data_IF_159109989886
#
_entry.id   IF_159109989886
#
_cell.length_a   1.000
_cell.length_b   1.000
_cell.length_c   1.000
_cell.angle_alpha   90.00
_cell.angle_beta   90.00
_cell.angle_gamma   90.00
#
_symmetry.space_group_name_H-M   'P 1'
#
loop_
_entity.id
_entity.type
_entity.pdbx_description
1 polymer ?
#
# COMPACT_ATOMS: atom_id res chain seq x y z
N UNK A 1 41.71 -4.89 1.89
CA UNK A 1 40.86 -6.09 2.29
C UNK A 1 39.94 -5.73 1.25
N UNK A 2 39.33 -6.77 0.78
CA UNK A 2 38.49 -6.60 -0.37
C UNK A 2 37.03 -6.89 0.72
N UNK A 3 35.97 -6.33 -0.40
CA UNK A 3 35.09 -6.42 0.64
C UNK A 3 33.68 -6.41 -0.44
N UNK A 4 32.90 -7.46 -0.38
CA UNK A 4 31.45 -7.22 -1.16
C UNK A 4 30.65 -7.17 -0.29
N UNK A 5 29.46 -6.45 -0.29
CA UNK A 5 27.79 -6.87 0.33
C UNK A 5 27.33 -7.10 -0.48
N UNK A 6 26.55 -8.30 0.11
CA UNK A 6 25.26 -8.86 -0.60
C UNK A 6 24.29 -8.55 0.12
N UNK A 7 23.35 -7.88 -0.67
CA UNK A 7 21.99 -7.84 -0.09
C UNK A 7 20.98 -9.31 -0.72
N UNK A 8 20.49 -10.08 0.42
CA UNK A 8 19.69 -10.88 0.95
C UNK A 8 18.17 -10.32 0.80
N UNK A 9 17.44 -10.96 0.15
CA UNK A 9 15.60 -11.05 0.50
C UNK A 9 15.22 -9.44 0.75
N UNK A 10 16.16 -8.69 -0.24
CA UNK A 10 15.10 -7.35 -0.41
C UNK A 10 13.70 -6.87 -0.66
N UNK A 11 12.97 -6.13 0.34
CA UNK A 11 11.64 -6.18 0.20
C UNK A 11 11.72 -4.72 -0.67
N UNK A 12 10.52 -5.20 -2.09
CA UNK A 12 10.66 -4.45 -3.23
C UNK A 12 9.10 -3.19 -2.35
N UNK A 13 9.63 -2.15 -2.43
CA UNK A 13 8.73 -0.79 -2.50
C UNK A 13 8.72 -0.36 -3.87
N UNK A 14 8.10 -0.17 -4.72
CA UNK A 14 7.91 0.42 -6.09
C UNK A 14 7.07 2.03 -6.10
N UNK A 15 7.69 3.01 -5.82
CA UNK A 15 7.07 4.20 -6.45
C UNK A 15 7.05 5.07 -7.77
N UNK A 16 5.21 4.95 -8.20
CA UNK A 16 5.27 5.23 -9.79
C UNK A 16 4.65 6.48 -9.48
N UNK A 17 4.80 7.70 -10.58
CA UNK A 17 4.39 8.87 -10.59
C UNK A 17 2.62 9.06 -11.55
N UNK A 18 1.91 9.68 -10.68
CA UNK A 18 0.56 10.20 -11.97
C UNK A 18 1.04 11.76 -12.44
N UNK A 19 1.17 11.36 -13.60
CA UNK A 19 1.56 12.36 -14.48
C UNK A 19 0.15 13.90 -14.73
N UNK A 20 -1.13 12.89 -14.57
CA UNK A 20 -2.77 13.90 -15.27
C UNK A 20 -2.73 14.66 -13.45
N UNK A 21 -3.90 15.29 -13.92
CA UNK A 21 -4.46 16.10 -13.33
C UNK A 21 -5.41 14.76 -12.51
N UNK A 22 -5.73 15.44 -11.26
CA UNK A 22 -6.38 14.38 -10.51
C UNK A 22 -7.39 15.43 -9.54
N UNK A 23 -7.96 16.77 -10.18
CA UNK A 23 -8.27 17.83 -9.49
C UNK A 23 -9.93 17.21 -9.02
N UNK A 24 -10.24 16.73 -10.16
CA UNK A 24 -12.03 16.19 -10.39
C UNK A 24 -12.07 15.06 -9.28
N UNK A 25 -11.31 14.17 -9.12
CA UNK A 25 -11.10 13.03 -8.11
C UNK A 25 -10.69 13.89 -6.28
N UNK A 26 -10.36 14.66 -6.80
CA UNK A 26 -10.06 15.17 -5.29
C UNK A 26 -11.05 15.81 -4.85
N UNK A 27 -11.78 16.69 -5.66
CA UNK A 27 -12.96 17.49 -5.45
C UNK A 27 -14.34 16.57 -5.01
N UNK A 28 -14.34 15.21 -5.72
CA UNK A 28 -15.51 14.19 -5.15
C UNK A 28 -15.14 13.80 -4.13
N UNK A 29 -14.14 13.42 -3.52
CA UNK A 29 -13.51 12.76 -2.35
C UNK A 29 -14.17 14.31 -1.50
N UNK A 30 -13.42 14.83 -1.36
CA UNK A 30 -14.02 16.52 -0.51
C UNK A 30 -15.46 15.99 -0.45
N UNK A 31 -16.05 16.42 -1.43
CA UNK A 31 -17.60 16.84 -1.67
C UNK A 31 -18.39 15.48 -1.29
N UNK A 32 -18.34 14.33 -1.27
CA UNK A 32 -19.50 13.46 -1.98
C UNK A 32 -19.05 12.00 -0.93
N UNK A 33 -17.63 11.56 -0.67
CA UNK A 33 -17.43 11.18 0.07
C UNK A 33 -18.39 10.78 2.01
N UNK A 34 -19.13 9.94 1.93
CA UNK A 34 -19.35 9.70 3.42
C UNK A 34 -18.53 9.12 4.08
N UNK A 35 -17.89 9.16 5.04
CA UNK A 35 -16.37 9.36 5.80
C UNK A 35 -17.28 8.56 7.41
N UNK A 36 -16.36 7.67 7.93
CA UNK A 36 -16.37 6.87 9.20
C UNK A 36 -15.08 6.82 10.11
N UNK A 37 -15.17 7.00 11.46
CA UNK A 37 -13.87 6.83 11.91
C UNK A 37 -13.51 5.56 11.93
N UNK A 38 -11.82 5.38 11.53
CA UNK A 38 -11.41 4.32 11.72
C UNK A 38 -10.75 4.18 13.33
N UNK A 39 -11.41 3.32 14.07
CA UNK A 39 -10.89 3.43 15.56
C UNK A 39 -10.48 4.28 16.33
N UNK A 40 -9.71 3.87 17.07
CA UNK A 40 -9.44 5.11 18.31
C UNK A 40 -8.38 6.48 17.92
N UNK A 41 -7.87 6.10 16.08
CA UNK A 41 -6.50 6.85 16.21
C UNK A 41 -7.13 8.40 15.63
N UNK A 42 -8.44 9.24 15.78
CA UNK A 42 -8.58 9.90 15.55
C UNK A 42 -8.86 10.20 13.90
N UNK A 43 -8.58 8.96 12.73
CA UNK A 43 -8.25 9.41 11.59
C UNK A 43 -10.11 8.59 11.18
N UNK A 44 -10.37 8.79 9.32
CA UNK A 44 -11.27 8.49 8.72
C UNK A 44 -11.10 7.74 7.64
N UNK A 45 -12.10 7.07 7.08
CA UNK A 45 -11.89 5.98 6.18
C UNK A 45 -13.48 6.59 5.28
N UNK A 46 -13.59 6.48 4.33
CA UNK A 46 -14.41 6.08 3.18
C UNK A 46 -15.91 5.07 3.72
N UNK A 47 -16.85 5.17 3.67
CA UNK A 47 -17.63 4.51 3.84
C UNK A 47 -17.55 3.38 2.72
N UNK A 48 -17.83 3.84 1.49
CA UNK A 48 -17.47 2.82 0.34
C UNK A 48 -15.71 2.50 0.27
N UNK A 49 -16.01 1.24 -0.29
CA UNK A 49 -14.65 0.71 -0.09
C UNK A 49 -14.45 0.22 -1.31
N UNK A 50 -15.20 0.29 -3.01
CA UNK A 50 -14.83 0.16 -3.88
C UNK A 50 -14.89 0.93 -4.72
N UNK A 51 -14.10 2.10 -4.35
CA UNK A 51 -14.21 3.33 -5.01
C UNK A 51 -14.08 3.64 -6.51
N UNK A 52 -12.48 2.80 -6.75
CA UNK A 52 -12.23 2.38 -8.31
C UNK A 52 -13.24 2.00 -9.25
N UNK A 53 -14.35 1.34 -8.69
CA UNK A 53 -15.19 0.96 -9.30
C UNK A 53 -15.98 1.98 -9.85
N UNK A 54 -16.22 3.11 -9.94
CA UNK A 54 -16.57 4.83 -9.98
C UNK A 54 -15.61 5.09 -11.28
N UNK A 55 -17.09 5.41 -12.23
CA UNK A 55 -16.30 5.59 -13.39
C UNK A 55 -15.37 7.25 -13.27
N UNK A 56 -15.13 7.54 -12.35
CA UNK A 56 -14.88 9.37 -11.86
C UNK A 56 -13.15 8.72 -11.63
N UNK A 57 -12.66 7.52 -11.27
CA UNK A 57 -11.76 7.24 -10.97
C UNK A 57 -10.75 6.61 -12.09
N UNK A 58 -11.78 5.90 -13.40
CA UNK A 58 -11.21 5.53 -13.93
C UNK A 58 -9.66 5.53 -14.76
N UNK A 59 -9.87 7.08 -14.96
CA UNK A 59 -8.15 6.77 -15.14
C UNK A 59 -6.59 6.95 -14.29
N UNK A 60 -7.47 6.84 -12.96
CA UNK A 60 -6.64 6.14 -12.02
C UNK A 60 -6.42 4.79 -11.87
N UNK A 61 -7.46 4.28 -11.97
CA UNK A 61 -7.51 2.63 -12.08
C UNK A 61 -6.91 1.98 -12.97
N UNK A 62 -6.40 2.70 -14.15
CA UNK A 62 -6.05 2.69 -15.42
C UNK A 62 -3.93 2.50 -15.04
N UNK A 63 -4.02 3.68 -14.28
CA UNK A 63 -2.82 4.04 -13.88
C UNK A 63 -2.41 3.07 -12.94
N UNK A 64 -3.10 2.81 -12.07
CA UNK A 64 -2.83 1.70 -10.76
C UNK A 64 -2.74 0.18 -11.27
N UNK A 65 -3.51 0.13 -11.89
CA UNK A 65 -3.49 -1.07 -13.00
C UNK A 65 -2.07 -1.38 -13.88
N UNK A 66 -1.69 -0.27 -14.23
CA UNK A 66 -0.28 -0.36 -15.24
C UNK A 66 0.92 -0.49 -14.23
N UNK A 67 1.06 0.37 -13.17
CA UNK A 67 1.81 0.31 -11.80
C UNK A 67 1.89 -1.04 -11.10
N UNK A 68 0.96 -1.70 -11.03
CA UNK A 68 0.84 -3.21 -10.80
C UNK A 68 1.84 -3.91 -11.89
N UNK A 69 1.17 -4.01 -12.61
CA UNK A 69 1.63 -4.59 -13.57
C UNK A 69 3.22 -4.92 -13.86
N UNK A 70 3.76 -3.61 -13.57
CA UNK A 70 5.30 -2.98 -13.75
C UNK A 70 5.55 -4.06 -12.54
N UNK A 71 4.91 -3.83 -11.20
CA UNK A 71 5.41 -4.20 -9.57
C UNK A 71 5.39 -6.19 -9.77
N UNK A 72 4.58 -6.80 -10.39
CA UNK A 72 4.25 -7.99 -10.89
C UNK A 72 5.14 -8.72 -11.95
N UNK A 73 5.27 -8.33 -13.09
CA UNK A 73 6.11 -8.50 -13.95
C UNK A 73 7.56 -8.29 -14.23
N UNK A 74 7.64 -7.52 -13.22
CA UNK A 74 9.28 -6.23 -13.71
C UNK A 74 9.91 -6.68 -12.24
N UNK A 75 9.46 -6.86 -11.74
CA UNK A 75 9.67 -6.59 -9.89
C UNK A 75 9.53 -8.64 -9.86
N UNK A 76 8.48 -8.78 -9.55
CA UNK A 76 8.41 -10.14 -8.41
C UNK A 76 8.71 -11.57 -9.43
N UNK A 77 8.30 -10.63 -10.77
CA UNK A 77 8.34 -11.75 -11.63
C UNK A 77 7.48 -12.95 -12.04
N UNK A 78 5.81 -12.47 -11.10
CA UNK A 78 5.10 -13.83 -11.49
C UNK A 78 4.05 -14.24 -12.35
N UNK A 79 3.64 -15.17 -12.70
CA UNK A 79 3.06 -15.53 -13.74
C UNK A 79 1.32 -15.14 -13.85
N UNK A 80 1.07 -15.33 -12.17
CA UNK A 80 -0.34 -15.04 -11.94
C UNK A 80 -0.61 -13.38 -11.91
N UNK A 81 -1.51 -12.91 -12.50
CA UNK A 81 -1.96 -11.41 -12.77
C UNK A 81 -2.71 -10.87 -11.56
N UNK A 82 -2.58 -9.76 -11.08
CA UNK A 82 -3.02 -9.49 -9.81
C UNK A 82 -4.18 -8.25 -10.22
N UNK A 83 -5.01 -8.57 -9.23
CA UNK A 83 -6.27 -7.51 -9.93
C UNK A 83 -6.35 -6.73 -8.71
N UNK A 84 -7.14 -5.43 -8.44
CA UNK A 84 -7.61 -4.79 -7.27
C UNK A 84 -9.08 -5.38 -6.64
N UNK A 85 -9.02 -5.85 -5.27
CA UNK A 85 -10.28 -6.52 -4.63
C UNK A 85 -10.92 -5.17 -4.25
N UNK A 86 -10.41 -4.34 -2.87
CA UNK A 86 -10.77 -2.90 -2.47
C UNK A 86 -10.37 -1.85 -2.77
N UNK A 87 -10.47 -0.94 -2.42
CA UNK A 87 -10.27 0.47 -2.30
C UNK A 87 -10.90 1.80 -1.72
N UNK A 88 -10.41 2.40 -0.72
CA UNK A 88 -10.98 3.09 0.18
C UNK A 88 -9.99 4.37 -0.14
N UNK A 89 -10.47 5.35 0.46
CA UNK A 89 -9.95 6.83 0.57
C UNK A 89 -9.77 7.12 2.45
N UNK A 90 -8.37 7.07 3.19
CA UNK A 90 -7.94 7.70 4.01
C UNK A 90 -7.89 8.98 4.47
N UNK A 91 -8.57 9.97 5.49
CA UNK A 91 -8.61 11.54 5.73
C UNK A 91 -7.65 11.23 7.03
N UNK A 92 -6.67 11.51 7.15
CA UNK A 92 -5.50 11.88 8.45
C UNK A 92 -5.72 13.16 8.89
N UNK A 93 -6.42 13.91 9.70
CA UNK A 93 -6.52 15.31 10.17
C UNK A 93 -5.38 15.07 10.46
N UNK A 94 -5.20 16.93 11.26
CA UNK A 94 -4.35 17.16 12.06
C UNK A 94 -4.77 16.56 13.39
N UNK A 95 -3.02 15.80 13.77
CA UNK A 95 -3.37 15.06 15.30
C UNK A 95 -3.57 13.90 15.34
N UNK A 96 -3.91 13.27 14.23
CA UNK A 96 -4.54 12.13 13.55
C UNK A 96 -3.49 11.39 13.33
N UNK A 97 -3.38 9.85 13.48
CA UNK A 97 -2.91 8.75 13.38
C UNK A 97 -3.13 7.24 12.61
N UNK A 98 -2.28 6.66 11.85
CA UNK A 98 -2.65 5.32 11.48
C UNK A 98 -1.64 4.20 12.50
N UNK A 99 -2.34 3.45 13.15
CA UNK A 99 -1.84 2.56 13.76
C UNK A 99 -1.09 1.65 12.87
N UNK A 100 0.13 0.73 13.35
CA UNK A 100 0.72 -0.40 12.43
C UNK A 100 0.01 -1.53 12.22
N UNK A 101 -0.15 -1.79 10.99
CA UNK A 101 -0.90 -3.22 10.23
C UNK A 101 -0.45 -3.47 9.10
N UNK A 102 -1.11 -4.79 8.86
CA UNK A 102 -0.51 -5.29 7.52
C UNK A 102 -2.14 -5.22 6.82
N UNK A 103 -2.35 -5.73 5.94
CA UNK A 103 -3.46 -6.16 5.21
C UNK A 103 -3.87 -7.53 4.69
N UNK A 104 -4.70 -8.46 5.62
CA UNK A 104 -4.65 -9.70 5.20
C UNK A 104 -5.85 -10.01 3.71
N UNK A 105 -5.31 -11.04 3.39
CA UNK A 105 -5.86 -11.36 2.19
C UNK A 105 -5.97 -11.02 1.09
N UNK A 106 -4.30 -10.25 0.98
CA UNK A 106 -4.51 -9.16 0.11
C UNK A 106 -2.42 -9.60 0.06
N UNK A 107 -1.91 -9.44 -1.72
CA UNK A 107 -0.62 -9.94 -1.82
C UNK A 107 0.43 -8.72 -2.07
N UNK A 108 -0.25 -7.67 -2.59
CA UNK A 108 0.46 -6.54 -3.22
C UNK A 108 -0.97 -5.07 -2.60
N UNK A 109 -0.37 -4.57 -1.64
CA UNK A 109 -1.38 -3.05 -1.34
C UNK A 109 -1.21 -1.94 -2.10
N UNK A 110 -1.64 -1.28 -2.73
CA UNK A 110 -1.02 0.35 -3.05
C UNK A 110 -1.83 1.69 -2.40
N UNK A 111 -1.12 2.30 -2.27
CA UNK A 111 -1.48 3.78 -1.52
C UNK A 111 -0.94 4.83 -2.56
N UNK A 112 -2.25 5.72 -2.95
CA UNK A 112 -2.06 7.17 -3.78
C UNK A 112 -1.71 8.24 -3.06
N UNK A 113 -1.40 9.26 -3.21
CA UNK A 113 -1.25 10.39 -2.18
C UNK A 113 -2.25 11.59 -2.85
N UNK A 114 -3.31 12.21 -2.55
CA UNK A 114 -3.91 13.00 -3.31
C UNK A 114 -3.73 14.11 -2.59
N UNK A 115 -3.47 14.56 -1.57
CA UNK A 115 -3.01 15.59 -0.75
C UNK A 115 -1.94 15.58 0.27
N UNK A 116 -0.56 15.91 0.08
CA UNK A 116 0.33 15.93 1.27
C UNK A 116 1.41 17.08 0.93
N UNK A 117 1.80 17.55 2.16
CA UNK A 117 2.61 18.63 2.47
C UNK A 117 4.14 18.13 3.03
N UNK A 118 5.00 19.40 2.93
CA UNK A 118 6.19 18.84 3.32
C UNK A 118 5.84 18.37 4.93
N UNK A 119 5.43 19.20 6.07
CA UNK A 119 5.03 18.75 7.34
C UNK A 119 3.99 17.70 7.80
N UNK A 120 3.05 17.08 6.50
CA UNK A 120 2.60 15.38 6.55
C UNK A 120 3.96 14.58 7.09
N UNK A 121 2.89 13.50 8.23
CA UNK A 121 4.15 12.44 8.42
C UNK A 121 4.00 11.39 7.43
N UNK A 122 5.37 11.02 6.97
CA UNK A 122 5.76 9.73 5.95
C UNK A 122 5.11 8.65 6.07
N UNK A 123 4.51 7.91 5.04
CA UNK A 123 4.36 6.38 5.57
C UNK A 123 5.71 5.84 6.03
N UNK A 124 5.77 5.02 7.46
CA UNK A 124 6.62 4.17 7.93
C UNK A 124 6.69 3.01 7.80
N UNK A 125 7.52 2.08 7.40
CA UNK A 125 7.67 0.58 7.39
C UNK A 125 8.49 0.27 8.44
N UNK A 126 7.48 -0.74 8.78
CA UNK A 126 8.42 -1.63 9.86
C UNK A 126 8.44 -2.83 9.70
N UNK A 127 10.53 -3.11 10.25
CA UNK A 127 10.58 -4.59 10.38
C UNK A 127 10.18 -5.35 10.74
N UNK A 128 9.76 -6.64 10.02
CA UNK A 128 9.14 -7.72 10.47
C UNK A 128 9.95 -8.88 11.15
N UNK A 129 11.36 -8.94 10.51
CA UNK A 129 12.26 -9.87 11.68
C UNK A 129 12.50 -9.11 12.84
N UNK A 130 12.63 -9.46 13.96
CA UNK A 130 13.54 -8.81 15.40
C UNK A 130 14.83 -9.18 14.96
N UNK A 131 15.36 -8.07 15.65
CA UNK A 131 16.80 -7.98 15.67
C UNK A 131 17.02 -8.50 17.34
N UNK A 132 17.42 -9.28 17.45
CA UNK A 132 17.78 -10.37 18.63
C UNK A 132 18.95 -9.81 19.53
N UNK A 133 19.68 -8.81 19.45
CA UNK A 133 20.33 -8.05 20.12
C UNK A 133 20.38 -6.62 19.82
N UNK A 134 20.09 -5.79 20.83
CA UNK A 134 20.03 -4.32 20.63
C UNK A 134 21.43 -4.18 20.95
N UNK A 135 22.11 -2.66 20.06
CA UNK A 135 23.26 -2.62 19.85
C UNK A 135 23.34 -0.77 19.56
N UNK A 136 24.04 -0.33 20.52
CA UNK A 136 24.24 1.07 19.77
C UNK A 136 24.87 1.30 18.79
N UNK A 137 24.26 2.30 17.59
CA UNK A 137 24.60 2.62 16.12
C UNK A 137 25.28 3.75 16.21
N UNK A 138 26.46 3.78 15.56
CA UNK A 138 26.94 5.91 15.37
C UNK A 138 25.75 6.35 14.36
N UNK A 139 25.74 5.33 12.86
CA UNK A 139 24.37 5.63 12.46
C UNK A 139 23.44 4.62 11.82
N UNK A 140 22.16 5.03 11.28
CA UNK A 140 20.99 4.26 10.78
C UNK A 140 21.49 3.78 9.70
N UNK A 141 21.04 2.50 9.43
CA UNK A 141 20.97 2.27 7.67
C UNK A 141 19.73 1.17 7.48
N UNK A 142 19.99 0.71 6.09
CA UNK A 142 19.45 -0.23 5.91
C UNK A 142 19.26 -1.64 6.85
N UNK A 143 20.25 -2.15 7.48
CA UNK A 143 20.59 -3.28 7.94
C UNK A 143 20.53 -3.12 9.59
N UNK A 144 20.51 -2.25 9.77
CA UNK A 144 20.12 -1.63 11.69
C UNK A 144 19.22 -1.03 11.98
N UNK A 145 18.25 -0.63 11.27
CA UNK A 145 16.71 0.01 11.32
C UNK A 145 16.31 -0.64 11.49
N UNK A 146 15.02 -0.39 12.48
CA UNK A 146 13.84 -1.27 12.75
C UNK A 146 12.99 -0.45 12.01
N UNK A 147 12.95 0.69 11.48
CA UNK A 147 11.84 1.42 10.68
C UNK A 147 12.45 1.75 9.18
N UNK A 148 11.91 2.51 8.68
CA UNK A 148 12.22 3.17 7.13
C UNK A 148 10.66 3.71 6.99
N UNK A 149 10.86 5.66 7.50
CA UNK A 149 10.42 6.27 7.00
C UNK A 149 10.26 6.71 5.75
N UNK A 150 9.59 6.45 4.82
CA UNK A 150 9.46 7.04 3.01
C UNK A 150 8.76 8.49 2.70
N UNK A 151 9.54 9.03 2.86
CA UNK A 151 9.18 10.31 2.32
C UNK A 151 7.66 10.41 1.41
N UNK A 152 6.64 11.09 0.77
CA UNK A 152 5.30 10.82 0.23
C UNK A 152 5.26 12.19 -0.89
N UNK A 153 4.59 11.98 -1.86
CA UNK A 153 4.60 13.52 -2.40
C UNK A 153 2.85 13.28 -2.76
N UNK A 154 2.33 14.48 -3.32
CA UNK A 154 1.17 14.41 -4.16
C UNK A 154 1.23 14.08 -5.08
N UNK A 155 0.72 12.56 -6.00
CA UNK A 155 0.39 12.13 -7.21
C UNK A 155 1.50 10.99 -7.34
N UNK A 156 1.98 10.52 -6.06
CA UNK A 156 2.79 9.37 -6.03
C UNK A 156 1.93 8.26 -5.65
N UNK A 157 2.15 7.17 -6.53
CA UNK A 157 1.50 6.07 -5.81
C UNK A 157 2.73 4.91 -5.10
N UNK A 158 2.31 4.36 -3.74
CA UNK A 158 3.35 3.55 -3.46
C UNK A 158 2.64 1.79 -3.47
N UNK A 159 3.76 0.88 -4.10
CA UNK A 159 3.32 -0.60 -4.06
C UNK A 159 4.02 -1.20 -2.85
N UNK A 160 3.85 -1.92 -2.52
CA UNK A 160 4.45 -2.93 -1.72
C UNK A 160 3.93 -4.26 -0.99
N UNK A 161 4.81 -5.16 -0.53
CA UNK A 161 4.04 -6.40 -0.12
C UNK A 161 2.65 -6.12 0.91
N UNK A 162 1.69 -6.77 0.76
CA UNK A 162 0.68 -6.79 1.83
C UNK A 162 1.01 -6.94 3.08
N UNK A 163 2.06 -7.94 3.19
CA UNK A 163 2.48 -8.27 4.26
C UNK A 163 3.75 -6.90 5.30
N UNK A 164 4.07 -6.17 4.37
CA UNK A 164 4.65 -5.33 5.27
C UNK A 164 3.85 -4.39 5.94
N UNK A 165 4.74 -5.02 7.54
CA UNK A 165 3.66 -3.63 8.58
C UNK A 165 4.23 -2.25 8.07
N UNK A 166 3.23 -1.28 8.58
CA UNK A 166 3.21 -0.05 8.00
C UNK A 166 2.16 0.62 8.81
N UNK A 167 2.70 1.71 9.05
CA UNK A 167 1.66 2.78 9.91
C UNK A 167 1.78 4.20 9.47
N UNK A 168 1.23 5.50 9.80
CA UNK A 168 1.45 6.57 9.53
C UNK A 168 1.67 7.31 10.97
N UNK A 169 2.71 8.11 11.22
CA UNK A 169 2.93 9.17 12.83
C UNK A 169 1.64 10.39 12.71
N UNK A 170 1.64 10.47 13.76
CA UNK A 170 0.61 11.72 13.61
C UNK A 170 1.36 13.06 12.75
N UNK A 171 0.32 13.80 12.86
CA UNK A 171 -0.31 14.29 11.44
C UNK A 171 -0.21 15.52 12.49
N UNK A 172 1.36 16.28 12.02
CA UNK A 172 1.70 17.42 12.21
C UNK A 172 1.12 18.25 11.70
N UNK A 173 1.19 18.33 10.52
CA UNK A 173 0.51 19.64 9.68
C UNK A 173 -0.96 20.22 9.97
N UNK A 174 -1.37 21.63 9.59
CA UNK A 174 -3.22 21.74 9.99
C UNK A 174 -3.83 21.45 8.94
N UNK A 175 -3.24 20.61 8.01
CA UNK A 175 -4.30 20.32 6.87
C UNK A 175 -5.05 18.93 6.97
N UNK A 176 -5.92 18.30 5.85
CA UNK A 176 -5.54 16.70 6.16
C UNK A 176 -4.88 16.07 5.02
N UNK A 177 -4.30 15.30 5.31
CA UNK A 177 -3.73 14.00 4.75
C UNK A 177 -4.52 13.31 4.17
N UNK A 178 -4.87 13.39 2.85
CA UNK A 178 -5.36 12.53 2.10
C UNK A 178 -4.62 11.05 1.28
N UNK A 179 -5.23 10.29 1.24
CA UNK A 179 -4.67 9.09 0.32
C UNK A 179 -5.60 8.42 0.03
N UNK A 180 -5.66 7.06 -1.04
CA UNK A 180 -6.89 6.27 -1.77
C UNK A 180 -5.81 5.01 -1.51
N UNK A 181 -5.97 3.80 -0.76
CA UNK A 181 -5.85 2.69 -0.51
C UNK A 181 -6.47 2.19 -1.40
N UNK A 182 -5.86 0.70 -2.15
CA UNK A 182 -6.21 -0.74 -2.24
C UNK A 182 -5.37 -1.77 -2.42
N UNK A 183 -6.48 -3.13 -2.19
CA UNK A 183 -5.87 -4.04 -2.08
C UNK A 183 -6.35 -5.02 -3.28
N UNK A 184 -4.70 -6.00 -3.27
CA UNK A 184 -5.18 -6.93 -4.43
C UNK A 184 -5.03 -8.70 -4.02
N UNK A 185 -5.60 -9.11 -5.23
CA UNK A 185 -5.28 -10.66 -5.08
C UNK A 185 -5.37 -11.12 -6.48
N UNK A 186 -5.07 -12.49 -6.66
CA UNK A 186 -5.01 -13.03 -7.64
C UNK A 186 -6.80 -13.50 -8.45
N UNK A 187 -6.74 -13.97 -10.00
CA UNK A 187 -8.17 -14.63 -10.13
C UNK A 187 -8.34 -15.99 -10.52
N UNK A 188 -7.19 -16.41 -10.71
CA UNK A 188 -7.05 -17.81 -10.71
C UNK A 188 -6.69 -18.81 -9.62
N UNK A 189 -5.21 -19.04 -9.57
CA UNK A 189 -5.16 -19.81 -8.70
C UNK A 189 -3.51 -19.42 -7.90
N UNK A 190 -3.62 -20.16 -6.95
CA UNK A 190 -1.75 -20.15 -6.07
C UNK A 190 -1.47 -21.21 -5.83
N UNK A 191 -0.45 -21.53 -5.91
CA UNK A 191 0.21 -22.27 -5.76
C UNK A 191 0.87 -23.51 -6.21
N UNK A 192 1.22 -24.80 -6.63
CA UNK A 192 1.50 -25.98 -7.12
C UNK A 192 0.60 -26.90 -7.13
N UNK A 193 0.04 -27.22 -8.04
CA UNK A 193 -0.45 -29.07 -8.14
C UNK A 193 0.87 -29.94 -7.64
N UNK A 194 1.15 -29.84 -8.65
CA UNK A 194 3.33 -30.87 -7.97
C UNK A 194 3.34 -30.63 -6.44
N UNK A 195 3.78 -29.44 -6.31
CA UNK A 195 4.05 -29.06 -4.50
C UNK A 195 3.20 -29.80 -3.84
N UNK A 196 1.32 -29.43 -4.30
CA UNK A 196 0.67 -29.82 -3.08
C UNK A 196 0.01 -28.60 -2.49
N UNK A 197 0.27 -27.49 -2.72
CA UNK A 197 0.13 -26.14 -2.41
C UNK A 197 -1.09 -25.12 -3.45
N UNK A 198 -1.61 -26.23 -4.23
CA UNK A 198 -2.46 -25.33 -5.41
C UNK A 198 -3.67 -24.57 -4.68
N UNK A 199 -4.47 -23.81 -4.81
CA UNK A 199 -6.07 -23.18 -4.40
C UNK A 199 -6.04 -22.70 -6.22
N UNK A 200 -7.18 -23.67 -6.50
CA UNK A 200 -7.58 -23.10 -7.31
C UNK A 200 -9.08 -22.40 -7.15
N UNK A 201 -9.29 -21.35 -7.44
CA UNK A 201 -10.17 -20.43 -7.10
C UNK A 201 -11.42 -20.82 -7.74
N UNK A 202 -11.02 -20.87 -8.99
CA UNK A 202 -12.08 -20.92 -10.15
C UNK A 202 -12.71 -22.58 -9.99
N UNK A 203 -11.75 -23.45 -9.59
CA UNK A 203 -12.52 -24.65 -9.48
C UNK A 203 -13.69 -24.81 -8.33
N UNK A 204 -12.98 -24.22 -7.22
CA UNK A 204 -13.64 -24.11 -5.43
C UNK A 204 -15.03 -23.58 -5.82
N UNK A 205 -15.20 -22.17 -6.97
CA UNK A 205 -16.24 -22.19 -7.04
C UNK A 205 -17.34 -22.78 -7.93
N UNK A 206 -16.94 -23.44 -8.96
CA UNK A 206 -17.98 -24.74 -9.60
C UNK A 206 -18.32 -25.66 -8.53
N UNK A 207 -17.61 -26.30 -7.49
CA UNK A 207 -18.17 -27.17 -6.38
C UNK A 207 -19.08 -26.54 -5.78
N UNK A 208 -19.96 -25.29 -6.08
CA UNK A 208 -21.25 -24.93 -5.10
C UNK A 208 -22.53 -25.19 -5.97
N UNK A 209 -22.15 -25.84 -7.32
CA UNK A 209 -23.52 -26.34 -7.89
C UNK A 209 -23.58 -27.82 -7.93
#
# INVERSE_FOLDING_TARGET
>A
MEKELIRLFSIPVLITKYKLNFKTELNYINKKLKLIENGTNKNFRSVDSYLLKKKIFSKLKKFFEDSLNVYDQEICNTKQKLFITQSWVNFNPPKSLHHEHTHPNSIVSGVFYFQVDEKMPPITFNRTTNLNFKREVFKYNEFNSENFLLPIKSGELILFPSTLKHSVPINTSNKNRISLSFNTFVSDKLGSEIELTELNIKEILKQKD
#
